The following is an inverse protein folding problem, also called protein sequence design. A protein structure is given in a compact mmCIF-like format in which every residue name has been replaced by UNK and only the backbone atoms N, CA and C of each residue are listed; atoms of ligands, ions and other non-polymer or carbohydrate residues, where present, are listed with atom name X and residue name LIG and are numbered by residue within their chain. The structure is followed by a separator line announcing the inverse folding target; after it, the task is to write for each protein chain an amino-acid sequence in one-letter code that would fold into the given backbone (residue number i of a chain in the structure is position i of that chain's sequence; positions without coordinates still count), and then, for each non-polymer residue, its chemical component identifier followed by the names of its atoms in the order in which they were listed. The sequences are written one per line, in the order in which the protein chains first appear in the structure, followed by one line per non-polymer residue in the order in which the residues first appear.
data_IF_286914379263
#
_entry.id   IF_286914379263
#
_cell.length_a   1.000
_cell.length_b   1.000
_cell.length_c   1.000
_cell.angle_alpha   90.00
_cell.angle_beta   90.00
_cell.angle_gamma   90.00
#
_symmetry.space_group_name_H-M   'P 1'
#
loop_
_entity.id
_entity.type
_entity.pdbx_description
1 polymer ?
#
# COMPACT_ATOMS: atom_id res chain seq x y z
N UNK A 1 -16.53 -28.22 13.64
CA UNK A 1 -15.02 -27.33 13.90
C UNK A 1 -15.48 -26.03 15.06
N UNK A 2 -14.68 -26.17 16.05
CA UNK A 2 -14.86 -25.80 17.40
C UNK A 2 -14.30 -23.65 16.94
N UNK A 3 -15.16 -23.13 17.46
CA UNK A 3 -14.66 -21.63 17.27
C UNK A 3 -13.49 -21.10 16.76
N UNK A 4 -12.57 -21.78 17.76
CA UNK A 4 -10.81 -21.63 17.85
C UNK A 4 -10.02 -22.04 16.62
N UNK A 5 -10.83 -23.26 16.03
CA UNK A 5 -9.98 -23.31 14.49
C UNK A 5 -10.51 -22.46 13.77
N UNK A 6 -11.56 -21.87 13.67
CA UNK A 6 -12.04 -21.13 12.78
C UNK A 6 -11.14 -19.86 12.66
N UNK A 7 -11.30 -19.63 14.28
CA UNK A 7 -9.94 -18.21 14.69
C UNK A 7 -8.69 -18.05 14.29
N UNK A 8 -8.25 -19.24 14.79
CA UNK A 8 -6.53 -19.74 14.45
C UNK A 8 -6.17 -19.84 12.37
N UNK A 9 -7.20 -20.72 11.88
CA UNK A 9 -7.21 -20.40 10.22
C UNK A 9 -6.99 -18.54 10.15
N UNK A 10 -8.13 -17.87 10.25
CA UNK A 10 -8.67 -16.67 10.17
C UNK A 10 -6.84 -15.51 10.17
N UNK A 11 -6.77 -15.87 11.83
CA UNK A 11 -5.47 -15.23 12.43
C UNK A 11 -4.42 -15.64 11.03
N UNK A 12 -4.25 -16.90 10.73
CA UNK A 12 -2.95 -17.19 10.02
C UNK A 12 -3.02 -16.75 8.53
N UNK A 13 -4.32 -16.88 7.52
CA UNK A 13 -4.42 -16.00 6.81
C UNK A 13 -4.65 -14.69 6.44
N UNK A 14 -4.58 -14.00 7.28
CA UNK A 14 -4.68 -12.64 7.57
C UNK A 14 -3.64 -12.20 7.10
N UNK A 15 -2.32 -12.68 8.58
CA UNK A 15 -0.92 -13.07 8.44
C UNK A 15 -0.06 -12.91 7.65
N UNK A 16 -0.68 -14.03 6.41
CA UNK A 16 0.10 -14.63 5.28
C UNK A 16 -0.25 -13.56 4.48
N UNK A 17 -1.61 -13.20 4.12
CA UNK A 17 -1.71 -11.91 2.72
C UNK A 17 -1.23 -10.41 3.44
N UNK A 18 -1.11 -10.42 4.72
CA UNK A 18 0.01 -9.37 5.28
C UNK A 18 1.51 -9.19 4.87
N UNK A 19 1.96 -10.34 5.02
CA UNK A 19 3.39 -10.79 4.55
C UNK A 19 3.33 -10.48 3.00
N UNK A 20 2.73 -10.99 2.30
CA UNK A 20 2.60 -10.98 1.01
C UNK A 20 2.76 -9.46 0.44
N UNK A 21 1.63 -8.93 0.87
CA UNK A 21 1.43 -7.61 0.33
C UNK A 21 2.77 -6.29 1.21
N UNK A 22 3.28 -7.16 2.23
CA UNK A 22 4.52 -6.27 2.55
C UNK A 22 5.48 -6.59 1.68
N UNK A 23 6.03 -7.75 1.55
CA UNK A 23 6.42 -8.09 0.40
C UNK A 23 6.39 -7.35 -1.13
N UNK A 24 5.43 -7.32 -1.59
CA UNK A 24 4.94 -6.84 -2.81
C UNK A 24 5.18 -5.93 -3.17
N UNK A 25 4.47 -4.72 -1.77
CA UNK A 25 4.92 -3.14 -1.43
C UNK A 25 6.15 -3.05 -1.74
N UNK A 26 7.48 -3.31 -1.20
CA UNK A 26 8.72 -3.38 -1.00
C UNK A 26 8.98 -2.24 -2.26
N UNK A 27 8.61 -2.68 -3.61
CA UNK A 27 8.91 -1.99 -5.08
C UNK A 27 9.12 -0.51 -4.56
N UNK A 28 9.26 0.17 -4.04
CA UNK A 28 9.50 1.31 -3.78
C UNK A 28 8.22 2.55 -3.80
N UNK A 29 8.11 3.52 -2.89
CA UNK A 29 7.69 4.77 -3.04
C UNK A 29 7.31 5.04 -4.66
N UNK A 30 6.20 4.76 -5.72
CA UNK A 30 5.83 5.11 -7.13
C UNK A 30 6.82 6.61 -6.95
N UNK A 31 8.05 6.48 -8.12
CA UNK A 31 8.75 7.59 -8.48
C UNK A 31 7.39 8.72 -8.62
N UNK A 32 7.81 9.60 -7.89
CA UNK A 32 6.97 11.17 -7.81
C UNK A 32 7.47 11.92 -8.82
N UNK A 33 6.92 11.47 -9.75
CA UNK A 33 7.33 12.24 -10.91
C UNK A 33 6.35 13.70 -11.53
N UNK A 34 7.20 14.76 -11.40
CA UNK A 34 6.70 15.53 -11.34
C UNK A 34 6.04 16.31 -9.82
N UNK A 35 6.56 17.76 -9.54
CA UNK A 35 6.46 18.74 -8.58
C UNK A 35 5.46 19.90 -8.95
N UNK A 36 4.99 20.53 -7.55
CA UNK A 36 4.33 21.79 -8.32
C UNK A 36 5.81 22.68 -8.76
N UNK A 37 5.50 23.44 -9.68
CA UNK A 37 5.93 24.38 -9.75
C UNK A 37 5.53 26.12 -9.92
N UNK A 38 5.49 26.85 -9.40
CA UNK A 38 5.34 28.17 -9.35
C UNK A 38 5.23 28.39 -10.56
N UNK A 39 4.08 28.75 -11.15
CA UNK A 39 3.72 29.63 -12.36
C UNK A 39 4.05 31.04 -12.64
N UNK A 40 4.76 31.47 -13.81
CA UNK A 40 4.87 32.69 -14.10
C UNK A 40 3.52 33.41 -13.95
N UNK A 41 3.72 34.93 -13.91
CA UNK A 41 2.08 35.50 -14.04
C UNK A 41 2.26 35.87 -15.58
N UNK A 42 3.14 35.23 -16.52
CA UNK A 42 2.72 35.14 -18.12
C UNK A 42 2.26 33.84 -18.02
N UNK A 43 2.48 32.92 -17.86
CA UNK A 43 2.03 31.43 -17.92
C UNK A 43 0.46 31.31 -17.35
N UNK A 44 0.23 31.99 -16.30
CA UNK A 44 -1.29 32.20 -15.48
C UNK A 44 -2.31 32.78 -16.60
N UNK A 45 -2.16 33.59 -17.79
CA UNK A 45 -3.24 33.76 -18.53
C UNK A 45 -3.90 33.30 -19.14
#
# INVERSE_FOLDING_TARGET
MSGWRRASVAVSLAALAGVVLRIRGIGGAPPQSGGWRELSGDEMR
#
